data_IF_527943704825
#
_entry.id   IF_527943704825
#
_cell.length_a   1.000
_cell.length_b   1.000
_cell.length_c   1.000
_cell.angle_alpha   90.00
_cell.angle_beta   90.00
_cell.angle_gamma   90.00
#
_symmetry.space_group_name_H-M   'P 1'
#
loop_
_entity.id
_entity.type
_entity.pdbx_description
1 polymer ?
#
# COMPACT_ATOMS: atom_id res chain seq x y z
N UNK A 1 52.29 -38.54 34.51
CA UNK A 1 52.12 -38.10 33.28
C UNK A 1 50.93 -38.20 32.94
N UNK A 2 49.80 -37.40 32.78
CA UNK A 2 48.51 -38.36 32.41
C UNK A 2 48.32 -36.92 30.68
N UNK A 3 47.94 -38.12 29.66
CA UNK A 3 48.25 -37.21 29.06
C UNK A 3 46.59 -37.31 28.01
N UNK A 4 45.53 -36.35 28.15
CA UNK A 4 44.68 -35.72 27.62
C UNK A 4 44.37 -36.02 26.14
N UNK A 5 43.36 -36.63 25.49
CA UNK A 5 43.51 -36.10 24.00
C UNK A 5 42.23 -36.05 24.50
N UNK A 6 42.41 -34.32 23.64
CA UNK A 6 40.99 -33.53 22.97
C UNK A 6 40.71 -33.65 21.74
N UNK A 7 39.76 -34.36 21.44
CA UNK A 7 38.92 -34.65 20.62
C UNK A 7 38.23 -33.47 20.00
N UNK A 8 39.05 -32.83 19.02
CA UNK A 8 37.94 -31.49 18.40
C UNK A 8 37.48 -32.00 16.89
N UNK A 9 36.33 -32.17 17.60
CA UNK A 9 35.07 -32.34 16.45
C UNK A 9 34.68 -30.80 15.65
N UNK A 10 35.21 -30.56 14.20
CA UNK A 10 34.56 -29.32 13.77
C UNK A 10 33.34 -29.59 13.21
N UNK A 11 32.29 -29.20 14.23
CA UNK A 11 31.29 -28.95 13.79
C UNK A 11 31.05 -27.97 12.38
N UNK A 12 30.48 -28.46 11.13
CA UNK A 12 30.54 -27.55 10.09
C UNK A 12 29.15 -26.94 10.35
N UNK A 13 28.85 -25.57 10.67
CA UNK A 13 27.75 -25.32 10.48
C UNK A 13 27.28 -24.82 9.08
N UNK A 14 26.81 -25.58 8.45
CA UNK A 14 25.78 -25.48 7.06
C UNK A 14 24.62 -24.81 8.01
N UNK A 15 24.66 -23.28 7.16
CA UNK A 15 23.61 -22.01 7.68
C UNK A 15 22.83 -22.70 7.00
N UNK A 16 21.61 -23.51 7.41
CA UNK A 16 20.51 -23.93 6.45
C UNK A 16 19.85 -22.09 6.86
N UNK A 17 19.54 -21.89 5.58
CA UNK A 17 18.65 -21.02 4.88
C UNK A 17 17.36 -21.14 5.43
N UNK A 18 16.91 -20.59 6.42
CA UNK A 18 15.81 -20.79 6.76
C UNK A 18 15.56 -19.00 6.68
N UNK A 19 14.71 -18.76 5.57
CA UNK A 19 14.23 -17.34 5.35
C UNK A 19 13.67 -17.38 6.63
N UNK A 20 12.99 -15.65 6.49
CA UNK A 20 12.80 -14.99 7.84
C UNK A 20 11.35 -15.66 8.21
N UNK A 21 10.67 -16.75 7.46
CA UNK A 21 9.40 -17.74 8.32
C UNK A 21 8.41 -16.65 7.98
N UNK A 22 8.12 -15.57 8.34
CA UNK A 22 6.49 -14.95 8.03
C UNK A 22 7.38 -13.41 8.14
N UNK A 23 6.53 -12.48 7.14
CA UNK A 23 6.55 -11.20 6.71
C UNK A 23 5.47 -10.61 7.24
N UNK A 24 5.87 -9.89 7.85
CA UNK A 24 4.35 -8.57 8.42
C UNK A 24 4.73 -7.55 8.07
N UNK A 25 3.27 -7.23 6.91
CA UNK A 25 3.11 -5.91 6.49
C UNK A 25 2.30 -4.73 6.54
N UNK A 26 2.38 -4.20 7.34
CA UNK A 26 1.88 -2.51 8.12
C UNK A 26 0.94 -2.01 6.80
N UNK A 27 0.28 -1.49 6.93
CA UNK A 27 -0.89 -0.75 5.55
C UNK A 27 -1.92 0.05 6.44
N UNK A 28 -2.48 0.84 6.01
CA UNK A 28 -3.78 1.70 6.57
C UNK A 28 -5.20 1.81 6.03
N UNK A 29 -6.10 2.08 6.32
CA UNK A 29 -7.28 1.79 6.24
C UNK A 29 -7.97 2.81 4.56
N UNK A 30 -6.70 3.15 3.26
CA UNK A 30 -7.10 4.34 2.71
C UNK A 30 -6.55 3.68 1.39
N UNK A 31 -7.72 4.21 0.15
CA UNK A 31 -7.43 4.10 -1.14
C UNK A 31 -6.26 4.26 -1.75
N UNK A 32 -5.06 4.85 -0.61
CA UNK A 32 -3.61 5.64 -1.36
C UNK A 32 -2.92 3.88 -1.34
N UNK A 33 -3.24 3.22 -0.82
CA UNK A 33 -2.50 2.07 -0.59
C UNK A 33 -2.85 0.63 -0.64
N UNK A 34 -4.10 0.51 -1.67
CA UNK A 34 -4.97 -0.36 -2.14
C UNK A 34 -4.11 -1.18 -3.03
N UNK A 35 -2.94 -1.17 -3.96
CA UNK A 35 -1.73 -1.95 -4.11
C UNK A 35 -1.52 -3.45 -2.80
N UNK A 36 -1.18 -2.84 -1.75
CA UNK A 36 -0.85 -3.80 -0.68
C UNK A 36 -2.15 -5.14 -0.51
N UNK A 37 -3.59 -4.27 -0.95
CA UNK A 37 -4.83 -5.32 -0.61
C UNK A 37 -4.85 -6.12 -1.95
N UNK A 38 -4.62 -5.59 -2.72
CA UNK A 38 -4.88 -6.53 -4.76
C UNK A 38 -3.78 -6.84 -4.25
N UNK A 39 -2.79 -7.34 -4.66
CA UNK A 39 -1.65 -8.10 -3.72
C UNK A 39 -1.91 -8.98 -2.80
N UNK A 40 -2.64 -8.91 -1.96
CA UNK A 40 -2.80 -9.93 -0.64
C UNK A 40 -3.94 -10.72 -1.16
N UNK A 41 -5.44 -10.04 -1.84
CA UNK A 41 -6.71 -10.61 -2.13
C UNK A 41 -6.23 -11.37 -3.04
N UNK A 42 -5.19 -11.22 -3.88
CA UNK A 42 -4.48 -11.91 -5.18
C UNK A 42 -3.81 -12.86 -4.94
N UNK A 43 -3.16 -13.11 -3.56
CA UNK A 43 -2.41 -14.44 -3.60
C UNK A 43 -0.85 -13.63 -3.82
N UNK A 44 -0.56 -12.52 -4.55
CA UNK A 44 0.82 -12.49 -4.94
C UNK A 44 1.83 -12.34 -4.00
N UNK A 45 1.77 -11.53 -2.31
CA UNK A 45 2.84 -11.54 -2.00
C UNK A 45 3.63 -13.05 -1.05
N UNK A 46 2.63 -13.74 -0.70
CA UNK A 46 2.65 -15.07 -0.53
C UNK A 46 3.20 -15.74 -1.94
N UNK A 47 2.87 -15.98 -2.97
CA UNK A 47 2.97 -16.37 -4.03
C UNK A 47 4.56 -16.02 -4.46
N UNK A 48 4.82 -14.77 -4.08
CA UNK A 48 6.35 -14.64 -5.04
C UNK A 48 7.21 -14.64 -4.07
N UNK A 49 7.00 -14.51 -2.60
CA UNK A 49 8.09 -14.11 -1.39
C UNK A 49 8.58 -16.04 -0.64
N UNK A 50 7.49 -16.68 -1.18
CA UNK A 50 8.16 -18.41 -0.62
C UNK A 50 8.87 -18.74 -1.63
N UNK A 51 9.93 -18.22 -2.59
CA UNK A 51 10.72 -19.10 -2.80
C UNK A 51 12.67 -18.64 -1.92
N UNK A 52 11.68 -17.66 -1.20
CA UNK A 52 13.12 -17.35 -0.44
C UNK A 52 12.81 -17.30 0.97
N UNK A 53 12.24 -18.41 1.39
CA UNK A 53 11.87 -19.22 2.75
C UNK A 53 10.29 -18.00 3.54
N UNK A 54 10.00 -17.18 2.91
CA UNK A 54 8.41 -17.23 3.83
C UNK A 54 7.16 -18.52 3.52
N UNK A 55 6.82 -18.43 4.80
CA UNK A 55 5.75 -19.29 4.43
C UNK A 55 4.72 -18.91 5.20
N UNK A 56 4.58 -17.29 5.47
CA UNK A 56 3.29 -16.99 5.51
C UNK A 56 3.39 -15.24 5.46
N UNK A 57 2.38 -14.50 5.09
CA UNK A 57 2.24 -13.18 4.99
C UNK A 57 1.02 -12.81 5.28
N UNK A 58 1.43 -11.68 6.78
CA UNK A 58 0.20 -10.95 7.78
C UNK A 58 0.29 -9.86 7.44
N UNK A 59 -0.76 -8.80 6.89
CA UNK A 59 -1.05 -7.80 6.77
C UNK A 59 -1.68 -7.14 8.00
N UNK A 60 -1.22 -6.70 9.19
CA UNK A 60 -1.55 -5.68 10.14
C UNK A 60 -2.39 -4.20 9.68
N UNK A 61 -3.73 -3.89 10.12
CA UNK A 61 -3.88 -2.64 9.93
C UNK A 61 -3.40 -1.58 10.95
N UNK A 62 -3.27 -0.59 10.73
CA UNK A 62 -3.23 0.26 11.61
C UNK A 62 -3.72 1.84 11.71
N UNK A 63 -4.50 2.45 12.43
CA UNK A 63 -5.00 3.67 11.80
C UNK A 63 -4.59 4.81 11.50
N UNK A 64 -3.73 5.12 11.97
CA UNK A 64 -2.50 6.43 11.97
C UNK A 64 -0.72 5.47 11.67
N UNK A 65 0.01 6.34 10.74
CA UNK A 65 1.33 6.25 10.65
C UNK A 65 1.90 6.16 11.89
N UNK A 66 1.88 6.60 12.98
CA UNK A 66 2.81 7.07 14.27
C UNK A 66 2.37 5.62 14.99
N UNK A 67 1.73 4.91 15.45
CA UNK A 67 1.48 3.80 15.63
C UNK A 67 2.04 2.33 14.61
N UNK A 68 1.61 3.15 13.61
CA UNK A 68 2.82 1.80 12.42
C UNK A 68 4.19 1.81 12.62
N UNK A 69 4.91 2.91 12.72
CA UNK A 69 5.81 3.38 12.57
C UNK A 69 6.71 2.92 14.32
N UNK A 70 6.01 3.07 15.40
CA UNK A 70 6.40 2.26 16.60
C UNK A 70 5.94 0.77 16.63
N UNK A 71 5.30 0.21 15.79
CA UNK A 71 5.53 -0.99 15.73
C UNK A 71 6.87 -1.48 15.03
N UNK A 72 7.00 -0.92 13.54
CA UNK A 72 8.43 -0.97 12.85
C UNK A 72 9.49 -1.03 14.05
N UNK A 73 9.55 0.14 14.56
CA UNK A 73 10.76 0.22 15.58
C UNK A 73 10.64 -1.31 16.50
N UNK A 74 9.78 -1.45 16.54
CA UNK A 74 9.95 -2.59 18.25
C UNK A 74 10.54 -4.21 17.00
N UNK A 75 10.02 -4.22 15.89
CA UNK A 75 9.82 -4.98 15.27
C UNK A 75 9.00 -6.62 14.91
N UNK A 76 7.72 -5.60 15.27
CA UNK A 76 6.51 -6.03 14.93
C UNK A 76 5.86 -6.46 13.67
N UNK A 77 6.43 -5.41 12.23
CA UNK A 77 6.52 -4.85 11.20
C UNK A 77 7.50 -5.25 10.58
N UNK A 78 7.49 -5.75 9.31
CA UNK A 78 9.06 -5.68 8.63
C UNK A 78 9.07 -4.69 7.79
N UNK A 79 7.53 -4.40 6.41
CA UNK A 79 7.03 -3.51 5.73
C UNK A 79 6.16 -2.84 5.89
N UNK A 80 6.04 -1.45 5.70
CA UNK A 80 4.88 -1.01 6.24
C UNK A 80 4.59 -0.19 4.25
N UNK A 81 3.17 -0.07 4.18
CA UNK A 81 2.67 0.71 2.97
C UNK A 81 2.03 2.45 4.19
N UNK A 82 3.09 2.92 4.50
CA UNK A 82 2.22 4.23 5.29
C UNK A 82 2.76 5.99 4.61
N UNK A 83 1.99 7.41 5.35
CA UNK A 83 2.52 7.95 4.47
C UNK A 83 4.29 8.56 4.61
N UNK A 84 4.50 9.31 3.97
CA UNK A 84 5.98 9.54 3.95
C UNK A 84 6.75 10.40 4.90
N UNK A 85 5.82 11.12 5.72
CA UNK A 85 6.72 11.69 6.68
C UNK A 85 7.00 11.11 8.40
N UNK A 86 5.90 9.92 8.35
CA UNK A 86 5.94 8.98 9.73
C UNK A 86 7.41 7.98 9.67
N UNK A 87 8.04 7.58 9.17
CA UNK A 87 9.54 6.82 8.77
C UNK A 87 10.05 7.97 8.97
N UNK A 88 10.27 9.21 8.48
CA UNK A 88 11.50 9.62 8.84
C UNK A 88 11.12 10.61 10.21
N UNK A 89 10.14 10.97 10.75
CA UNK A 89 9.57 11.30 12.12
C UNK A 89 10.49 9.88 13.25
N UNK A 90 10.22 8.68 12.47
CA UNK A 90 10.75 7.48 13.40
C UNK A 90 12.18 7.62 13.19
N UNK A 91 12.91 7.77 12.04
CA UNK A 91 14.23 7.35 11.54
C UNK A 91 14.76 8.56 13.18
N UNK A 92 14.29 10.12 13.00
CA UNK A 92 15.08 10.87 14.21
C UNK A 92 14.87 10.03 15.45
N UNK A 93 14.20 9.35 15.70
CA UNK A 93 13.76 8.39 17.12
C UNK A 93 14.26 7.17 16.83
N UNK A 94 15.14 6.87 15.75
CA UNK A 94 16.05 5.87 15.89
C UNK A 94 15.82 4.58 15.33
N UNK A 95 14.81 4.85 14.37
CA UNK A 95 13.94 4.04 13.29
C UNK A 95 15.25 3.48 12.29
N UNK A 96 15.70 2.36 12.58
CA UNK A 96 16.35 1.51 11.40
C UNK A 96 16.07 1.17 10.37
N UNK A 97 15.29 1.69 9.12
CA UNK A 97 14.20 1.59 7.86
C UNK A 97 14.55 2.53 6.90
N UNK A 98 14.39 2.31 5.55
CA UNK A 98 14.48 2.61 4.33
C UNK A 98 13.00 2.69 3.46
N UNK A 99 12.94 3.99 2.91
CA UNK A 99 11.65 3.92 1.83
C UNK A 99 12.66 3.52 0.39
N UNK A 100 11.89 2.36 0.10
CA UNK A 100 12.63 1.70 -1.35
C UNK A 100 11.45 1.88 -2.18
N UNK A 101 10.68 1.86 -2.04
CA UNK A 101 9.46 2.11 -3.38
C UNK A 101 8.48 3.49 -2.91
N UNK A 102 8.34 4.47 -4.25
CA UNK A 102 6.66 4.83 -3.64
C UNK A 102 5.70 4.06 -4.08
N UNK A 103 4.62 4.70 -3.35
CA UNK A 103 3.05 3.89 -3.20
C UNK A 103 1.95 4.98 -3.77
N UNK A 104 2.21 6.62 -3.72
CA UNK A 104 1.14 7.51 -4.40
C UNK A 104 1.43 8.64 -4.09
N UNK A 105 1.38 9.77 -4.95
CA UNK A 105 1.12 11.17 -4.70
C UNK A 105 0.05 11.51 -4.88
N UNK A 106 -0.08 12.90 -3.53
CA UNK A 106 -1.19 13.98 -3.22
C UNK A 106 -2.61 12.60 -2.66
N UNK A 107 -3.94 12.77 -2.95
CA UNK A 107 -5.24 12.31 -2.69
C UNK A 107 -5.28 12.74 -1.33
N UNK A 108 -5.45 13.75 -0.91
CA UNK A 108 -6.11 14.26 0.44
C UNK A 108 -6.77 15.65 0.22
N UNK A 109 -7.59 16.00 0.99
CA UNK A 109 -8.60 16.94 0.77
C UNK A 109 -8.85 17.94 1.71
N UNK A 110 -8.99 19.04 1.80
CA UNK A 110 -9.84 20.00 2.99
C UNK A 110 -11.21 20.12 2.47
N UNK A 111 -12.14 19.60 3.74
CA UNK A 111 -13.60 19.50 3.38
C UNK A 111 -13.83 20.25 4.46
N UNK A 112 -14.90 21.49 4.53
CA UNK A 112 -14.99 21.85 4.74
C UNK A 112 -17.22 21.69 5.34
N UNK A 113 -17.64 22.37 6.59
CA UNK A 113 -18.32 21.99 6.82
C UNK A 113 -19.65 23.00 5.59
N UNK A 114 -20.45 22.55 5.23
CA UNK A 114 -22.07 23.23 4.58
C UNK A 114 -21.78 24.45 4.19
N UNK A 115 -22.20 25.06 5.18
CA UNK A 115 -22.58 26.63 5.89
C UNK A 115 -20.95 27.42 5.56
N UNK A 116 -19.93 27.13 5.48
CA UNK A 116 -18.47 27.32 4.86
C UNK A 116 -18.21 27.61 3.91
N UNK A 117 -18.66 27.05 2.74
CA UNK A 117 -18.44 26.52 1.44
C UNK A 117 -18.16 27.68 0.67
N UNK A 118 -19.08 28.79 0.96
CA UNK A 118 -19.33 29.78 0.39
C UNK A 118 -18.11 31.37 1.11
N UNK A 119 -17.98 30.78 2.22
CA UNK A 119 -16.57 31.69 2.71
C UNK A 119 -15.42 31.54 2.13
N UNK A 120 -15.25 29.86 2.15
CA UNK A 120 -14.10 29.36 1.60
C UNK A 120 -13.78 29.85 -0.09
N UNK A 121 -14.81 29.49 -0.85
CA UNK A 121 -14.88 30.27 -2.16
C UNK A 121 -14.15 31.99 -2.27
N UNK A 122 -15.07 32.56 -1.54
CA UNK A 122 -14.59 34.02 -1.59
C UNK A 122 -13.25 34.42 -1.04
N UNK A 123 -12.54 33.83 0.42
CA UNK A 123 -11.36 34.32 0.80
C UNK A 123 -10.71 33.10 0.79
N UNK A 124 -10.71 31.88 0.01
CA UNK A 124 -9.23 30.94 -0.24
C UNK A 124 -9.15 30.37 1.34
N UNK A 125 -7.93 29.96 1.68
CA UNK A 125 -7.46 29.34 2.67
C UNK A 125 -7.61 30.54 3.94
N UNK A 126 -7.78 31.62 3.74
CA UNK A 126 -8.09 32.93 4.91
C UNK A 126 -9.76 32.56 5.44
N UNK A 127 -10.26 31.77 4.76
CA UNK A 127 -11.79 31.33 5.69
C UNK A 127 -11.21 30.03 6.74
N UNK A 128 -10.15 29.30 6.53
CA UNK A 128 -9.64 28.56 7.79
C UNK A 128 -9.45 29.68 9.06
N UNK A 129 -8.83 30.87 8.80
CA UNK A 129 -8.56 31.49 10.42
C UNK A 129 -9.63 31.51 11.81
N UNK A 130 -8.99 30.57 12.84
CA UNK A 130 -9.96 30.49 13.40
C UNK A 130 -10.65 28.82 13.78
N UNK A 131 -11.02 28.59 12.90
CA UNK A 131 -11.33 27.32 12.75
C UNK A 131 -10.94 26.20 13.31
N UNK A 132 -11.82 25.34 13.64
CA UNK A 132 -11.05 24.13 14.23
C UNK A 132 -10.99 22.82 12.82
N UNK A 133 -10.07 22.70 12.59
CA UNK A 133 -9.91 21.28 12.00
C UNK A 133 -9.08 19.56 11.90
N UNK A 134 -10.04 19.10 11.90
CA UNK A 134 -9.99 17.74 12.25
C UNK A 134 -8.85 16.95 11.22
N UNK A 135 -7.76 16.29 11.59
CA UNK A 135 -6.94 15.45 10.89
C UNK A 135 -6.03 14.88 11.85
N UNK A 136 -4.99 13.96 11.40
CA UNK A 136 -4.31 13.18 11.75
C UNK A 136 -3.42 13.48 12.55
N UNK A 137 -2.92 12.79 13.56
CA UNK A 137 -2.51 13.32 14.67
C UNK A 137 -0.54 13.80 14.20
N UNK A 138 -0.09 15.20 14.91
CA UNK A 138 1.55 15.22 14.69
C UNK A 138 2.29 14.27 14.55
N UNK A 139 3.24 14.33 13.25
CA UNK A 139 4.11 13.32 12.57
C UNK A 139 3.34 12.21 12.08
N UNK A 140 1.86 12.77 11.82
CA UNK A 140 1.30 11.67 10.39
C UNK A 140 1.56 13.02 9.24
N UNK A 141 1.52 12.48 7.74
CA UNK A 141 1.45 12.65 6.42
C UNK A 141 0.52 14.02 6.67
N UNK A 142 -0.61 14.04 6.53
CA UNK A 142 -2.02 14.84 6.65
C UNK A 142 -1.26 16.22 7.28
N UNK A 143 -1.58 15.99 8.87
CA UNK A 143 -0.88 17.30 9.85
C UNK A 143 0.14 17.74 9.26
N UNK A 144 1.31 17.36 8.30
CA UNK A 144 2.54 17.63 8.10
C UNK A 144 2.32 18.73 7.14
N UNK A 145 1.49 17.99 6.04
CA UNK A 145 0.80 18.90 5.10
C UNK A 145 0.22 19.94 5.01
N UNK A 146 -0.79 20.00 5.94
CA UNK A 146 -2.15 20.92 6.29
C UNK A 146 -1.00 22.01 7.17
N UNK A 147 0.23 21.57 7.87
CA UNK A 147 0.45 22.55 8.57
C UNK A 147 1.53 23.29 7.96
N UNK A 148 2.13 22.80 7.02
CA UNK A 148 2.84 23.33 6.05
C UNK A 148 2.09 24.40 5.03
N UNK A 149 0.74 24.17 4.35
CA UNK A 149 -0.20 24.88 3.40
C UNK A 149 -0.42 25.78 4.32
N UNK A 150 -1.05 26.23 5.59
CA UNK A 150 -1.10 27.28 6.59
C UNK A 150 0.33 28.16 6.33
N UNK A 151 1.28 27.43 6.77
CA UNK A 151 2.71 28.30 6.88
C UNK A 151 2.76 28.95 5.77
N UNK A 152 2.90 28.37 4.71
CA UNK A 152 3.55 28.96 3.39
C UNK A 152 2.36 30.04 2.82
N UNK A 153 1.27 29.84 3.17
CA UNK A 153 0.42 30.91 2.93
C UNK A 153 0.26 32.27 4.29
N UNK A 154 1.30 32.21 4.88
CA UNK A 154 1.42 32.97 6.59
C UNK A 154 0.17 32.69 7.47
N UNK A 155 -0.12 31.98 7.52
CA UNK A 155 -1.08 31.47 8.57
C UNK A 155 -0.19 30.86 9.75
N UNK A 156 -0.24 30.68 10.89
CA UNK A 156 0.59 30.36 11.81
C UNK A 156 -0.66 28.98 12.31
N UNK A 157 -0.06 27.82 11.86
CA UNK A 157 -0.79 26.28 12.18
C UNK A 157 -0.87 26.37 13.71
N UNK A 158 -0.36 26.90 14.79
CA UNK A 158 -0.11 27.22 16.23
C UNK A 158 -1.18 28.10 16.92
N UNK A 159 -1.48 29.29 16.10
CA UNK A 159 -2.10 30.09 16.40
C UNK A 159 -3.86 30.33 15.77
N UNK A 160 -3.96 30.53 14.30
CA UNK A 160 -4.62 31.06 13.57
C UNK A 160 -5.49 30.17 13.49
N UNK A 161 -5.25 28.92 13.83
CA UNK A 161 -6.05 27.46 13.64
C UNK A 161 -6.55 27.25 14.92
N UNK A 162 -7.31 25.79 14.60
CA UNK A 162 -7.28 24.77 16.15
C UNK A 162 -7.06 23.33 15.36
N UNK A 163 -6.00 22.65 15.54
CA UNK A 163 -5.85 21.18 14.58
C UNK A 163 -6.48 20.40 15.67
N UNK A 164 -7.27 19.53 15.63
CA UNK A 164 -7.63 18.62 16.40
C UNK A 164 -7.27 17.69 15.75
N UNK A 165 -6.62 16.77 16.55
CA UNK A 165 -6.31 15.38 16.30
C UNK A 165 -7.06 14.50 16.47
N UNK A 166 -7.26 13.33 15.17
CA UNK A 166 -7.93 12.09 15.58
C UNK A 166 -6.89 10.96 15.36
N UNK A 167 -7.68 10.27 16.38
CA UNK A 167 -7.29 8.76 16.45
C UNK A 167 -7.39 7.90 15.00
N UNK A 168 -8.39 8.38 14.19
CA UNK A 168 -9.24 7.61 13.01
C UNK A 168 -9.78 8.32 11.74
N UNK A 169 -9.74 8.28 11.20
CA UNK A 169 -10.35 9.01 9.86
C UNK A 169 -12.02 9.05 10.01
N UNK A 170 -12.78 7.99 10.67
CA UNK A 170 -13.99 7.75 10.86
C UNK A 170 -14.67 8.20 12.11
N UNK A 171 -13.36 8.73 13.13
CA UNK A 171 -13.78 9.87 14.07
C UNK A 171 -13.75 10.99 13.35
N UNK A 172 -12.46 11.69 12.76
CA UNK A 172 -12.47 12.84 12.12
C UNK A 172 -13.76 12.88 10.81
N UNK A 173 -14.22 12.04 10.29
CA UNK A 173 -15.63 12.48 9.28
C UNK A 173 -17.17 12.30 10.55
N UNK A 174 -16.82 12.01 11.40
CA UNK A 174 -17.86 12.07 12.55
C UNK A 174 -17.87 13.94 13.31
N UNK A 175 -16.61 14.06 13.87
CA UNK A 175 -16.09 15.27 14.01
C UNK A 175 -16.64 16.57 13.45
N UNK A 176 -16.58 16.67 11.61
CA UNK A 176 -17.52 17.42 10.82
C UNK A 176 -18.80 17.16 11.09
N UNK A 177 -19.15 15.98 10.87
CA UNK A 177 -20.33 15.62 10.64
C UNK A 177 -21.21 16.30 11.85
N UNK A 178 -20.49 15.96 13.11
CA UNK A 178 -21.66 16.58 14.04
C UNK A 178 -21.43 18.11 14.63
N UNK A 179 -20.13 18.65 13.66
CA UNK A 179 -20.02 20.15 13.41
C UNK A 179 -19.24 20.64 15.12
N UNK A 180 -18.29 19.53 15.08
CA UNK A 180 -17.14 19.97 16.29
C UNK A 180 -16.30 19.98 16.04
N UNK A 181 -15.87 20.36 14.42
CA UNK A 181 -14.80 20.70 14.00
C UNK A 181 -15.80 21.29 12.26
N UNK A 182 -14.87 22.71 12.22
CA UNK A 182 -15.40 23.33 11.25
C UNK A 182 -14.95 22.33 9.56
N UNK A 183 -13.76 21.96 9.74
CA UNK A 183 -13.27 21.45 8.48
C UNK A 183 -12.60 20.35 8.73
N UNK A 184 -12.25 19.40 7.65
CA UNK A 184 -11.08 18.09 7.96
C UNK A 184 -10.24 17.92 6.93
N UNK A 185 -9.27 17.75 7.35
CA UNK A 185 -7.64 17.27 5.70
C UNK A 185 -7.43 15.74 5.66
N UNK A 186 -8.18 15.24 5.15
CA UNK A 186 -8.11 13.92 4.97
C UNK A 186 -8.06 13.18 3.86
N UNK A 187 -7.21 12.11 3.78
CA UNK A 187 -6.92 11.07 2.82
C UNK A 187 -8.62 10.77 1.73
N UNK A 188 -8.22 10.14 0.67
CA UNK A 188 -9.24 9.36 -0.16
C UNK A 188 -9.07 8.19 0.77
N UNK A 189 -10.46 7.39 0.51
CA UNK A 189 -11.94 8.19 0.55
C UNK A 189 -12.58 9.12 0.80
N UNK A 190 -12.13 9.63 2.40
CA UNK A 190 -13.14 10.02 3.15
C UNK A 190 -13.55 11.32 2.83
N UNK A 191 -12.68 12.25 1.60
CA UNK A 191 -13.60 13.59 1.54
C UNK A 191 -14.68 13.56 0.90
N UNK A 192 -14.72 11.65 -0.57
CA UNK A 192 -15.67 11.71 -1.10
C UNK A 192 -17.17 10.86 -0.30
N UNK A 193 -16.59 10.09 1.19
CA UNK A 193 -17.60 9.88 1.58
C UNK A 193 -18.18 10.87 2.80
N UNK A 194 -17.74 12.02 3.28
CA UNK A 194 -18.19 12.98 3.73
C UNK A 194 -19.24 13.88 3.22
N UNK A 195 -18.44 14.15 1.76
CA UNK A 195 -19.52 14.49 0.80
C UNK A 195 -20.65 13.93 0.26
N UNK A 196 -21.02 12.51 0.41
CA UNK A 196 -22.06 11.78 0.01
C UNK A 196 -23.06 11.60 1.00
N UNK A 197 -22.56 11.97 2.28
CA UNK A 197 -23.31 12.19 3.34
C UNK A 197 -24.14 13.27 3.64
N UNK A 198 -23.17 14.50 2.82
CA UNK A 198 -23.72 14.95 3.07
C UNK A 198 -23.31 16.61 4.06
N UNK A 199 -22.53 15.70 5.01
CA UNK A 199 -21.56 16.64 5.77
C UNK A 199 -20.80 17.79 5.94
N UNK A 200 -20.63 18.35 4.36
CA UNK A 200 -18.93 18.67 3.99
C UNK A 200 -19.23 18.84 2.60
N UNK A 201 -18.39 19.57 2.17
CA UNK A 201 -18.41 19.99 0.87
C UNK A 201 -16.92 19.92 0.30
N UNK A 202 -16.07 19.82 -0.46
CA UNK A 202 -14.79 19.46 -0.68
C UNK A 202 -14.69 20.37 -1.29
N UNK A 203 -13.22 21.24 -0.79
CA UNK A 203 -13.02 22.96 -1.37
C UNK A 203 -11.68 22.67 -2.09
N UNK A 204 -10.42 21.70 -1.63
CA UNK A 204 -9.13 22.23 -1.99
C UNK A 204 -8.88 20.44 -1.95
N UNK A 205 -8.26 20.40 -3.32
CA UNK A 205 -6.81 19.43 -2.90
C UNK A 205 -5.80 19.58 -2.85
N UNK A 206 -5.14 18.15 -1.96
CA UNK A 206 -3.50 18.28 -2.16
C UNK A 206 -2.69 19.02 -3.17
N UNK A 207 -3.00 18.40 -3.87
CA UNK A 207 -2.42 18.51 -4.98
C UNK A 207 -2.22 19.97 -5.47
N UNK A 208 -3.15 20.90 -5.42
CA UNK A 208 -3.56 22.13 -6.03
C UNK A 208 -2.81 22.88 -4.87
N UNK A 209 -2.95 22.42 -3.49
CA UNK A 209 -1.71 22.75 -2.20
C UNK A 209 -0.34 22.34 -2.24
N UNK A 210 -0.44 21.59 -2.45
CA UNK A 210 1.29 21.11 -3.01
C UNK A 210 1.82 20.15 -3.74
N UNK A 211 1.59 20.76 -5.35
CA UNK A 211 1.96 19.50 -6.95
C UNK A 211 2.91 18.12 -6.29
N UNK A 212 2.18 17.60 -6.75
CA UNK A 212 3.10 16.47 -6.82
C UNK A 212 3.95 16.20 -5.74
N UNK A 213 2.93 16.39 -4.59
CA UNK A 213 3.83 15.71 -2.72
C UNK A 213 3.68 14.63 -3.02
N UNK A 214 4.86 13.76 -2.15
CA UNK A 214 4.80 12.88 -1.81
C UNK A 214 4.03 12.42 -0.15
N UNK A 215 3.09 11.56 -0.68
CA UNK A 215 2.29 10.86 0.39
C UNK A 215 2.67 9.73 1.24
N UNK A 216 2.40 8.17 0.08
CA UNK A 216 2.81 7.13 1.05
C UNK A 216 3.62 6.66 -0.08
N UNK A 217 4.79 6.08 1.03
CA UNK A 217 5.74 4.97 0.35
C UNK A 217 5.83 4.00 0.88
N UNK A 218 6.64 3.37 0.31
CA UNK A 218 6.98 1.50 0.99
C UNK A 218 8.50 1.55 1.62
N UNK A 219 8.11 1.40 2.72
CA UNK A 219 9.07 1.29 3.48
C UNK A 219 9.48 0.02 4.26
N UNK A 220 11.03 -0.66 4.40
CA UNK A 220 11.53 -1.73 4.81
C UNK A 220 12.10 -1.68 5.80
N UNK A 221 12.19 -2.21 6.73
CA UNK A 221 13.86 -2.46 8.17
C UNK A 221 14.91 -2.59 7.51
N UNK A 222 16.01 -1.95 7.78
CA UNK A 222 17.32 -1.82 7.64
C UNK A 222 17.44 -3.55 7.39
N UNK A 223 17.71 -3.81 8.76
CA UNK A 223 17.61 -5.52 8.81
C UNK A 223 17.34 -6.19 7.80
N UNK A 224 15.79 -5.90 7.27
CA UNK A 224 15.52 -6.91 5.86
C UNK A 224 16.32 -6.73 4.79
N UNK A 225 16.61 -5.36 4.93
CA UNK A 225 17.37 -4.98 3.23
C UNK A 225 18.93 -5.65 3.32
N UNK A 226 19.29 -5.64 4.47
CA UNK A 226 20.86 -5.96 4.51
C UNK A 226 21.15 -7.61 4.55
N UNK A 227 20.33 -8.10 5.22
CA UNK A 227 20.40 -9.77 5.86
C UNK A 227 19.43 -10.28 4.13
N UNK A 228 18.63 -9.85 3.59
CA UNK A 228 17.82 -10.41 2.62
C UNK A 228 17.26 -9.40 1.29
N UNK A 229 18.41 -8.87 0.62
CA UNK A 229 18.68 -7.81 -0.07
C UNK A 229 17.61 -8.53 -1.55
N UNK A 230 17.41 -9.72 -1.59
CA UNK A 230 16.94 -10.29 -3.03
C UNK A 230 15.36 -11.21 -2.85
N UNK A 231 14.78 -10.74 -1.48
CA UNK A 231 14.02 -10.70 -1.06
C UNK A 231 12.98 -9.24 -0.83
N UNK A 232 13.84 -8.53 -0.31
CA UNK A 232 13.38 -6.78 -0.83
C UNK A 232 12.91 -6.52 -2.53
N UNK A 233 13.93 -6.86 -3.34
CA UNK A 233 13.85 -6.98 -4.74
C UNK A 233 12.60 -7.57 -5.02
N UNK A 234 12.04 -8.77 -4.23
CA UNK A 234 10.86 -9.33 -4.52
C UNK A 234 9.73 -8.50 -3.99
N UNK A 235 9.42 -8.16 -3.06
CA UNK A 235 8.70 -7.07 -2.21
C UNK A 235 8.71 -6.03 -3.42
N UNK A 236 9.26 -5.29 -3.98
CA UNK A 236 9.53 -4.51 -4.34
C UNK A 236 8.74 -4.43 -5.84
N UNK A 237 9.35 -5.73 -6.57
CA UNK A 237 8.68 -6.34 -7.69
C UNK A 237 7.17 -6.43 -7.80
N UNK A 238 6.53 -7.22 -6.61
CA UNK A 238 5.40 -7.74 -6.09
C UNK A 238 4.33 -6.67 -5.83
N UNK A 239 4.89 -5.20 -5.37
CA UNK A 239 4.03 -4.02 -5.28
C UNK A 239 4.47 -3.15 -6.78
N UNK A 240 5.65 -3.30 -7.23
CA UNK A 240 5.09 -2.87 -8.98
C UNK A 240 4.04 -3.70 -9.36
N UNK A 241 4.25 -4.25 -9.76
CA UNK A 241 2.95 -5.54 -10.56
C UNK A 241 1.63 -4.98 -9.95
N UNK A 242 1.28 -4.97 -8.48
CA UNK A 242 0.26 -4.44 -8.23
C UNK A 242 -0.07 -2.95 -8.50
N UNK A 243 0.92 -2.18 -8.42
CA UNK A 243 0.53 -0.50 -9.07
C UNK A 243 0.30 -0.96 -10.14
N UNK A 244 0.91 -1.74 -10.94
CA UNK A 244 0.65 -1.53 -12.45
C UNK A 244 -0.58 -1.99 -12.68
N UNK A 245 -1.43 -3.01 -11.64
CA UNK A 245 -2.44 -3.58 -11.60
C UNK A 245 -3.63 -2.76 -11.07
N UNK A 246 -3.74 -1.89 -10.42
CA UNK A 246 -4.57 -0.90 -9.75
C UNK A 246 -4.77 0.25 -10.87
N UNK A 247 -3.80 0.62 -11.41
CA UNK A 247 -4.23 1.49 -12.40
C UNK A 247 -4.37 1.19 -13.82
N UNK A 248 -4.33 -0.27 -14.28
CA UNK A 248 -5.50 -0.85 -15.19
C UNK A 248 -6.98 -1.41 -14.68
N UNK A 249 -6.73 -1.56 -13.83
CA UNK A 249 -7.86 -2.30 -13.21
C UNK A 249 -9.08 -1.30 -11.67
N UNK A 250 -8.95 -0.05 -11.92
CA UNK A 250 -9.44 1.07 -10.77
C UNK A 250 -11.01 0.49 -10.18
N UNK A 251 -11.32 -0.20 -10.82
CA UNK A 251 -12.80 -1.05 -10.64
C UNK A 251 -12.67 -1.89 -9.85
N UNK A 252 -11.87 -2.65 -9.72
CA UNK A 252 -11.82 -4.14 -9.17
C UNK A 252 -10.98 -3.80 -8.20
N UNK A 253 -10.00 -2.64 -8.38
CA UNK A 253 -9.53 -2.15 -6.98
C UNK A 253 -9.66 -1.81 -5.73
N UNK A 254 -11.46 -0.76 -6.85
CA UNK A 254 -12.47 -0.30 -5.85
C UNK A 254 -12.90 -1.71 -5.10
N UNK A 255 -13.40 -2.39 -6.00
CA UNK A 255 -14.13 -3.80 -4.86
C UNK A 255 -13.51 -4.14 -3.76
N UNK A 256 -12.14 -4.54 -4.06
CA UNK A 256 -11.32 -5.19 -2.97
C UNK A 256 -10.86 -4.32 -1.92
N UNK A 257 -10.96 -2.97 -2.39
CA UNK A 257 -10.91 -1.73 -1.37
C UNK A 257 -12.13 -2.10 -0.36
N UNK A 258 -13.38 -1.67 -0.96
CA UNK A 258 -14.83 -1.82 -0.43
C UNK A 258 -15.24 -3.14 0.33
N UNK A 259 -14.57 -4.31 -0.24
CA UNK A 259 -14.46 -5.71 0.16
C UNK A 259 -13.98 -6.01 1.70
N UNK A 260 -12.64 -4.90 1.86
CA UNK A 260 -11.77 -5.33 2.88
C UNK A 260 -12.10 -4.15 4.18
N UNK A 261 -12.85 -3.25 3.78
CA UNK A 261 -13.30 -2.52 4.24
C UNK A 261 -14.84 -2.10 4.61
N UNK A 262 -15.56 -3.04 4.42
CA UNK A 262 -16.91 -2.83 4.48
C UNK A 262 -17.80 -1.78 4.15
N UNK A 263 -16.96 -1.33 2.95
CA UNK A 263 -17.46 0.16 2.40
C UNK A 263 -18.26 -0.04 1.14
N UNK A 264 -19.12 0.55 0.81
CA UNK A 264 -19.73 1.20 -0.51
C UNK A 264 -19.34 1.68 -1.68
N UNK A 265 -18.58 0.12 -2.82
CA UNK A 265 -18.22 0.24 -3.82
C UNK A 265 -18.16 1.45 -4.21
N UNK A 266 -19.49 1.52 -4.59
CA UNK A 266 -20.16 3.21 -5.61
C UNK A 266 -19.08 4.16 -5.23
N UNK A 267 -19.11 4.39 -3.36
CA UNK A 267 -18.77 5.65 -2.87
C UNK A 267 -17.24 5.26 -3.14
N UNK A 268 -16.42 4.60 -3.51
CA UNK A 268 -14.65 4.06 -3.61
C UNK A 268 -14.51 4.22 -5.02
N UNK A 269 -15.20 3.83 -5.79
CA UNK A 269 -15.33 4.17 -7.27
C UNK A 269 -15.51 5.93 -7.87
N UNK A 270 -16.26 6.29 -6.78
CA UNK A 270 -16.60 7.92 -6.82
C UNK A 270 -15.48 8.46 -6.38
N UNK A 271 -14.84 8.27 -4.93
CA UNK A 271 -13.60 8.69 -4.45
C UNK A 271 -12.76 8.55 -5.40
N UNK A 272 -12.07 7.54 -6.37
CA UNK A 272 -10.95 7.35 -7.24
C UNK A 272 -11.21 8.21 -8.39
N UNK A 273 -12.47 8.49 -8.55
CA UNK A 273 -12.73 9.04 -10.13
C UNK A 273 -12.61 10.94 -9.85
N UNK A 274 -13.03 11.40 -8.34
CA UNK A 274 -12.74 12.72 -8.41
C UNK A 274 -11.50 13.34 -7.29
N UNK A 275 -10.73 11.59 -7.09
CA UNK A 275 -9.20 12.26 -6.33
C UNK A 275 -8.58 12.78 -7.08
N UNK A 276 -7.31 13.61 -6.76
CA UNK A 276 -6.22 13.99 -7.34
C UNK A 276 -4.89 12.85 -7.41
N UNK A 277 -5.20 11.84 -6.70
CA UNK A 277 -3.99 10.87 -6.69
C UNK A 277 -3.43 10.45 -7.73
N UNK A 278 -2.62 9.67 -7.33
CA UNK A 278 -1.66 9.01 -8.88
C UNK A 278 -1.13 8.32 -7.67
N UNK A 279 -1.53 6.59 -7.83
CA UNK A 279 -0.52 5.64 -7.90
C UNK A 279 0.90 5.85 -8.57
N UNK A 280 1.84 5.50 -7.85
CA UNK A 280 3.38 5.24 -8.38
C UNK A 280 4.20 4.23 -7.92
N UNK A 281 4.98 3.59 -8.44
CA UNK A 281 5.59 2.68 -7.66
C UNK A 281 7.14 3.07 -7.20
N UNK A 282 8.02 4.35 -8.84
CA UNK A 282 8.99 5.14 -8.67
C UNK A 282 9.63 6.02 -6.98
N UNK A 283 10.21 5.35 -5.76
CA UNK A 283 10.96 5.93 -5.41
C UNK A 283 11.32 7.60 -5.48
N UNK A 284 12.24 8.16 -6.64
CA UNK A 284 12.31 8.96 -6.82
C UNK A 284 11.26 10.52 -7.15
N UNK A 285 10.43 9.91 -7.43
CA UNK A 285 9.27 10.98 -7.21
C UNK A 285 9.19 11.44 -5.83
N UNK A 286 9.36 10.69 -4.82
CA UNK A 286 9.21 11.37 -3.36
C UNK A 286 10.48 11.83 -2.71
N UNK A 287 11.63 11.92 -3.41
CA UNK A 287 13.12 12.42 -2.50
C UNK A 287 12.67 13.93 -2.24
N UNK A 288 12.68 14.79 -3.25
CA UNK A 288 12.30 16.44 -2.95
C UNK A 288 11.10 16.24 -2.02
N UNK A 289 10.78 15.47 -1.74
CA UNK A 289 9.25 16.08 -0.98
C UNK A 289 9.65 15.42 0.72
N UNK A 290 10.16 14.03 0.29
CA UNK A 290 10.59 13.20 1.88
C UNK A 290 11.89 14.35 2.63
N UNK A 291 12.89 15.39 2.10
CA UNK A 291 13.82 16.08 2.23
C UNK A 291 13.38 17.62 2.57
N UNK A 292 11.81 17.63 2.55
CA UNK A 292 11.73 19.28 2.49
C UNK A 292 10.70 18.64 4.05
N UNK A 293 9.85 17.69 3.90
CA UNK A 293 9.35 17.21 5.37
C UNK A 293 10.40 16.31 6.36
N UNK A 294 11.41 16.15 6.13
CA UNK A 294 12.45 15.84 7.21
C UNK A 294 12.97 17.26 7.68
N UNK A 295 12.88 18.24 6.84
CA UNK A 295 13.27 19.74 7.42
C UNK A 295 11.68 20.27 8.09
N UNK A 296 11.04 20.01 7.73
CA UNK A 296 9.37 20.41 8.35
C UNK A 296 9.54 19.87 9.86
N UNK A 297 10.06 18.61 9.69
CA UNK A 297 9.47 17.93 11.30
C UNK A 297 11.09 18.43 12.03
N UNK A 298 11.96 18.42 11.79
CA UNK A 298 13.30 18.96 12.35
C UNK A 298 12.96 20.28 12.63
N UNK A 299 12.33 20.79 11.89
CA UNK A 299 12.44 22.52 12.58
C UNK A 299 11.10 22.60 13.90
N UNK A 300 10.07 21.79 13.50
CA UNK A 300 9.32 21.89 14.67
C UNK A 300 10.13 20.94 16.19
N UNK A 301 10.63 20.30 15.85
CA UNK A 301 11.53 19.67 17.19
C UNK A 301 13.05 20.42 17.27
N UNK A 302 13.34 21.47 16.97
CA UNK A 302 15.08 22.05 16.45
C UNK A 302 15.69 21.56 17.98
N UNK A 303 15.00 22.47 18.83
CA UNK A 303 15.52 22.58 20.27
C UNK A 303 15.80 20.98 21.21
N UNK A 304 14.75 20.22 20.86
CA UNK A 304 14.77 18.61 21.17
C UNK A 304 15.92 18.25 20.57
N UNK A 305 16.20 18.54 18.72
CA UNK A 305 17.23 17.54 18.43
C UNK A 305 18.18 17.88 18.54
N UNK A 306 18.96 19.12 18.29
CA UNK A 306 20.01 19.97 18.89
C UNK A 306 20.47 19.30 20.05
N UNK A 307 19.72 19.61 21.34
CA UNK A 307 19.96 18.88 22.54
C UNK A 307 20.51 17.62 22.37
N UNK A 308 20.11 16.19 21.30
CA UNK A 308 20.29 15.45 21.39
C UNK A 308 21.84 15.14 20.64
N UNK A 309 22.14 15.84 19.72
CA UNK A 309 22.71 15.87 19.21
C UNK A 309 22.77 15.58 17.42
N UNK A 310 21.19 15.45 17.20
CA UNK A 310 20.24 14.91 15.73
C UNK A 310 20.60 16.23 14.34
N UNK A 311 21.34 15.47 13.78
CA UNK A 311 20.86 16.34 12.47
C UNK A 311 20.10 15.94 11.89
N UNK A 312 20.15 17.18 10.47
CA UNK A 312 18.82 17.35 9.72
C UNK A 312 18.81 15.92 8.97
N UNK A 313 18.15 15.20 8.86
CA UNK A 313 18.27 13.82 7.56
C UNK A 313 18.25 14.50 5.73
N UNK A 314 19.01 13.75 5.36
CA UNK A 314 19.47 14.26 4.13
C UNK A 314 18.50 12.66 3.01
N UNK A 315 18.40 13.09 2.12
CA UNK A 315 17.99 12.17 1.04
C UNK A 315 18.51 10.70 1.35
N UNK A 316 19.92 10.38 1.41
CA UNK A 316 20.44 9.03 1.60
C UNK A 316 20.42 8.45 3.29
N UNK A 317 19.71 9.49 3.86
CA UNK A 317 19.40 9.28 5.18
C UNK A 317 18.11 8.55 5.21
N UNK A 318 17.36 8.45 4.35
CA UNK A 318 15.81 8.14 3.97
C UNK A 318 15.09 7.65 3.09
N UNK A 319 15.84 6.91 2.35
CA UNK A 319 15.77 6.40 0.77
C UNK A 319 16.91 5.66 0.64
N UNK A 320 16.53 4.22 0.30
CA UNK A 320 17.44 3.45 -0.60
C UNK A 320 16.84 3.01 -1.64
N UNK A 321 17.08 3.52 -2.85
CA UNK A 321 16.81 3.34 -4.32
C UNK A 321 17.10 2.24 -4.77
N UNK A 322 18.44 2.09 -4.60
CA UNK A 322 19.24 1.33 -5.38
C UNK A 322 18.23 -0.55 -5.53
N UNK A 323 17.84 -0.72 -4.84
CA UNK A 323 16.93 -2.41 -4.94
C UNK A 323 16.11 -2.12 -5.99
N UNK A 324 15.54 -1.16 -5.68
CA UNK A 324 14.49 -0.60 -6.42
C UNK A 324 14.93 -0.77 -8.40
N UNK A 325 15.88 0.42 -8.65
CA UNK A 325 17.17 0.80 -9.37
C UNK A 325 17.23 -0.49 -10.16
N UNK A 326 17.70 -1.52 -9.67
CA UNK A 326 18.07 -2.85 -9.97
C UNK A 326 17.02 -3.30 -10.98
N UNK A 327 15.73 -3.49 -9.76
CA UNK A 327 14.85 -4.37 -10.30
C UNK A 327 13.85 -3.59 -11.63
N UNK A 328 14.03 -2.37 -11.81
CA UNK A 328 13.73 -1.84 -13.40
C UNK A 328 14.73 -2.30 -14.21
N UNK A 329 16.07 -1.86 -13.63
CA UNK A 329 16.96 -2.75 -15.03
C UNK A 329 16.70 -3.48 -15.59
N UNK A 330 16.54 -4.65 -14.68
CA UNK A 330 15.77 -6.09 -15.14
C UNK A 330 14.62 -6.19 -15.96
N UNK A 331 13.59 -5.34 -15.54
CA UNK A 331 12.47 -5.23 -16.56
C UNK A 331 12.56 -4.60 -17.48
N UNK A 332 13.74 -3.97 -18.10
CA UNK A 332 14.37 -3.00 -19.11
C UNK A 332 14.95 -4.18 -20.23
N UNK A 333 15.23 -5.68 -19.34
CA UNK A 333 16.52 -6.35 -20.12
C UNK A 333 15.57 -7.87 -20.17
N UNK A 334 14.71 -8.05 -20.98
CA UNK A 334 14.24 -9.15 -21.42
C UNK A 334 13.78 -8.75 -22.97
N UNK A 335 13.87 -10.07 -24.18
CA UNK A 335 15.47 -9.88 -24.37
C UNK A 335 15.13 -9.77 -26.04
N UNK A 336 16.19 -9.53 -26.98
CA UNK A 336 16.96 -9.14 -27.95
C UNK A 336 16.06 -10.67 -28.76
N UNK A 337 15.75 -10.55 -30.41
CA UNK A 337 15.34 -11.54 -31.26
C UNK A 337 15.52 -12.92 -31.01
N UNK A 338 14.58 -13.81 -30.96
CA UNK A 338 15.11 -15.20 -30.97
C UNK A 338 16.24 -15.69 -31.97
N UNK A 339 17.27 -15.99 -31.84
CA UNK A 339 18.38 -16.12 -32.93
C UNK A 339 17.99 -17.30 -33.73
N UNK A 340 17.44 -17.50 -34.86
CA UNK A 340 16.97 -18.41 -36.04
C UNK A 340 18.42 -19.21 -35.74
N UNK A 341 17.95 -21.06 -35.52
CA UNK A 341 19.35 -21.82 -35.13
C UNK A 341 19.52 -21.43 -37.14
N UNK A 342 20.62 -22.00 -37.30
CA UNK A 342 21.11 -22.37 -38.73
C UNK A 342 20.36 -23.40 -39.29
N UNK A 343 20.34 -23.56 -40.42
CA UNK A 343 19.89 -24.90 -41.00
C UNK A 343 20.83 -26.24 -40.78
N UNK A 344 20.32 -26.70 -40.17
CA UNK A 344 20.48 -28.16 -39.93
C UNK A 344 20.27 -29.18 -41.39
N UNK A 345 21.79 -29.16 -42.56
CA UNK A 345 21.78 -30.32 -43.49
C UNK A 345 20.58 -31.26 -43.65
N UNK A 346 19.65 -31.68 -44.17
CA UNK A 346 18.83 -33.14 -43.69
C UNK A 346 19.58 -34.13 -44.64
N UNK A 347 19.52 -35.30 -44.14
CA UNK A 347 19.81 -36.59 -44.93
C UNK A 347 19.35 -36.59 -46.07
N UNK A 348 19.82 -37.13 -47.19
CA UNK A 348 19.25 -37.39 -48.65
C UNK A 348 17.64 -38.54 -48.18
N UNK A 349 16.68 -38.38 -48.87
CA UNK A 349 15.44 -39.71 -48.80
C UNK A 349 15.97 -40.21 -50.66
N UNK A 350 15.49 -41.43 -50.06
CA UNK A 350 15.63 -42.15 -51.78
C UNK A 350 13.97 -42.78 -51.91
N UNK A 351 14.07 -42.48 -52.89
CA UNK A 351 12.33 -42.42 -53.75
C UNK A 351 11.73 -43.73 -54.22
N UNK A 352 10.51 -43.77 -54.76
CA UNK A 352 9.77 -44.67 -55.23
C UNK A 352 8.64 -45.20 -53.92
N UNK A 353 7.17 -45.79 -54.77
CA UNK A 353 6.41 -45.82 -56.25
C UNK A 353 4.84 -45.82 -55.54
N UNK A 354 4.55 -44.75 -56.04
CA UNK A 354 2.73 -45.23 -56.34
C UNK A 354 1.84 -46.37 -56.37
N UNK A 355 0.92 -46.46 -55.52
CA UNK A 355 -0.65 -46.76 -56.06
C UNK A 355 -1.50 -46.65 -55.30
N UNK A 356 -2.59 -46.88 -56.06
CA UNK A 356 -3.80 -46.34 -55.62
C UNK A 356 -5.23 -47.42 -56.09
N UNK A 357 -6.35 -47.53 -55.75
CA UNK A 357 -7.48 -47.06 -54.41
C UNK A 357 -7.56 -48.91 -53.99
N UNK A 358 -8.74 -48.51 -52.72
CA UNK A 358 -10.03 -49.06 -53.71
C UNK A 358 -10.79 -49.22 -52.03
N UNK A 359 -11.82 -48.62 -51.56
CA UNK A 359 -12.96 -48.99 -50.81
C UNK A 359 -13.72 -49.62 -50.19
N UNK A 360 -14.12 -49.75 -49.21
CA UNK A 360 -15.37 -51.04 -48.38
C UNK A 360 -14.95 -51.06 -46.91
N UNK A 361 -16.23 -51.31 -46.43
CA UNK A 361 -16.61 -50.92 -45.26
C UNK A 361 -17.07 -52.45 -43.88
N UNK A 362 -16.92 -51.52 -42.69
CA UNK A 362 -18.16 -52.10 -41.71
C UNK A 362 -17.66 -51.41 -39.79
N UNK A 363 -18.66 -51.57 -39.26
CA UNK A 363 -19.94 -50.09 -38.69
C UNK A 363 -19.14 -49.93 -36.94
N UNK A 364 -20.03 -49.18 -36.62
CA UNK A 364 -20.71 -48.87 -35.46
C UNK A 364 -19.84 -48.97 -34.02
N UNK A 365 -20.05 -48.06 -33.19
CA UNK A 365 -20.88 -47.83 -32.09
C UNK A 365 -21.36 -46.20 -31.44
N UNK A 366 -22.68 -46.54 -31.38
CA UNK A 366 -22.90 -45.25 -30.88
C UNK A 366 -23.36 -44.79 -29.31
N UNK A 367 -23.94 -43.99 -28.72
CA UNK A 367 -24.62 -43.70 -27.45
C UNK A 367 -23.17 -42.86 -26.42
N UNK A 368 -23.06 -41.85 -25.52
CA UNK A 368 -24.18 -41.15 -24.78
C UNK A 368 -24.10 -39.95 -25.12
N UNK A 369 -25.77 -39.51 -25.29
CA UNK A 369 -25.85 -37.60 -25.06
C UNK A 369 -27.34 -37.63 -24.35
N UNK A 370 -27.31 -36.93 -23.51
CA UNK A 370 -28.70 -36.50 -22.75
C UNK A 370 -29.49 -37.27 -21.87
N UNK A 371 -29.52 -36.78 -20.34
CA UNK A 371 -30.89 -36.24 -19.93
C UNK A 371 -31.13 -34.85 -19.20
N UNK A 372 -31.53 -33.91 -19.13
CA UNK A 372 -31.82 -32.61 -18.07
C UNK A 372 -33.08 -32.72 -17.82
N UNK A 373 -33.10 -32.51 -16.26
CA UNK A 373 -33.95 -32.44 -15.50
C UNK A 373 -35.37 -32.70 -15.36
N UNK A 374 -35.66 -33.17 -14.11
CA UNK A 374 -36.93 -32.48 -13.22
C UNK A 374 -37.26 -33.20 -11.58
N UNK A 375 -36.73 -32.29 -10.81
CA UNK A 375 -38.31 -32.60 -9.50
C UNK A 375 -37.76 -32.93 -8.43
N UNK A 376 -36.99 -32.07 -7.28
CA UNK A 376 -37.52 -32.71 -6.22
C UNK A 376 -37.88 -30.94 -5.49
N UNK A 377 -39.17 -30.49 -4.72
CA UNK A 377 -39.05 -30.09 -3.63
C UNK A 377 -40.16 -30.64 -2.42
N UNK A 378 -40.20 -30.26 -1.46
CA UNK A 378 -41.01 -30.65 -0.10
C UNK A 378 -41.08 -31.97 0.61
N UNK A 379 -40.26 -31.44 1.86
CA UNK A 379 -40.87 -31.88 2.69
C UNK A 379 -40.66 -30.75 4.02
N UNK A 380 -41.61 -30.76 4.26
CA UNK A 380 -42.67 -30.42 5.05
C UNK A 380 -42.24 -30.03 6.58
N UNK A 381 -43.14 -28.96 6.85
CA UNK A 381 -42.78 -28.98 8.82
C UNK A 381 -43.97 -29.65 9.58
N UNK A 382 -43.64 -30.12 10.64
CA UNK A 382 -44.02 -30.79 11.95
C UNK A 382 -43.91 -30.88 13.14
N UNK A 383 -43.26 -29.91 14.05
CA UNK A 383 -43.94 -29.89 14.85
C UNK A 383 -43.59 -30.86 16.05
N UNK A 384 -43.50 -30.68 17.62
CA UNK A 384 -43.57 -29.49 18.54
C UNK A 384 -43.31 -30.40 19.58
N UNK A 385 -43.25 -29.40 21.06
CA UNK A 385 -42.98 -29.72 21.88
C UNK A 385 -41.90 -29.54 23.15
N UNK A 386 -41.51 -28.43 24.31
CA UNK A 386 -41.31 -29.13 25.66
C UNK A 386 -40.13 -29.23 25.80
N UNK A 387 -39.34 -28.41 27.19
CA UNK A 387 -39.81 -27.90 28.17
C UNK A 387 -39.57 -26.58 28.79
N UNK A 388 -40.43 -26.28 30.01
CA UNK A 388 -40.23 -25.11 31.12
C UNK A 388 -39.63 -25.36 31.86
N UNK A 389 -38.72 -24.56 32.96
CA UNK A 389 -38.51 -24.58 34.23
C UNK A 389 -37.41 -24.44 34.39
N UNK A 390 -36.57 -23.73 35.24
CA UNK A 390 -37.07 -22.36 36.29
C UNK A 390 -36.19 -21.34 36.69
#
# INVERSE_FOLDING_TARGET
>A
VFVFFLSFSVVSAAEDDEGPGVIVIGYQPSTHQVAAMVAAEKGWWLQDLRRFGVEDVKLNEFATGPPEMDAMLIGDIDVAYVGTAPPIAAMYEGLDAKIVAGVQVQGSAIVVRRDLADEYREKGIAALKGCKIGTYPAGSIQHTILSKYLADNGMDPEKDVQIISQASPSEAASAIGSGSVDAVFLPSPWPAKIESEGSGVIVEWSGDIWKNHACCCLVVRGELIRENPELVKQIIRTHINATEYVKKHPEEAAEIFAKWQHENVSVILRSLNISDMQWIHDPHVLIDSGVEYAKVIYDLNRKRYEARGIHLLQADDIFDTSLYDEVIAEFNVTPTTPTTPAPTTAPATPTTTTATPTATPVPGFEFWIVMISFAAVIVYMRGGRRNEGA
#
